data_IF_467895871963
#
_entry.id   IF_467895871963
#
_cell.length_a   1.000
_cell.length_b   1.000
_cell.length_c   1.000
_cell.angle_alpha   90.00
_cell.angle_beta   90.00
_cell.angle_gamma   90.00
#
_symmetry.space_group_name_H-M   'P 1'
#
loop_
_entity.id
_entity.type
_entity.pdbx_description
1 polymer ?
#
# COMPACT_ATOMS: atom_id res chain seq x y z
N UNK A 1 -1.87 10.92 -14.03
CA UNK A 1 -0.49 10.07 -14.11
C UNK A 1 -0.77 8.91 -13.36
N UNK A 2 -0.22 7.84 -13.69
CA UNK A 2 0.41 6.61 -13.50
C UNK A 2 1.41 6.19 -12.88
N UNK A 3 1.68 5.83 -11.60
CA UNK A 3 3.02 5.40 -10.89
C UNK A 3 2.64 3.95 -10.43
N UNK A 4 4.06 3.71 -10.44
CA UNK A 4 4.31 2.20 -10.33
C UNK A 4 5.28 2.54 -9.22
N UNK A 5 4.86 1.61 -8.44
CA UNK A 5 5.61 1.10 -6.95
C UNK A 5 5.76 -0.74 -6.88
N UNK A 6 7.05 -0.59 -6.76
CA UNK A 6 8.01 -2.05 -7.28
C UNK A 6 8.93 -1.83 -5.93
N UNK A 7 9.34 -3.16 -5.50
CA UNK A 7 10.37 -3.46 -5.01
C UNK A 7 9.63 -4.96 -3.93
N UNK A 8 10.81 -5.62 -3.10
CA UNK A 8 10.66 -6.77 -2.52
C UNK A 8 9.70 -6.58 -1.53
N UNK A 9 9.32 -7.43 -0.44
CA UNK A 9 8.74 -7.74 0.81
C UNK A 9 9.64 -6.75 1.73
N UNK A 10 8.82 -5.77 2.70
CA UNK A 10 9.67 -5.23 3.12
C UNK A 10 10.53 -3.91 3.26
N UNK A 11 10.43 -3.63 1.51
CA UNK A 11 11.12 -2.84 0.80
C UNK A 11 10.65 -1.04 0.96
N UNK A 12 9.09 -1.27 2.15
CA UNK A 12 8.67 0.14 2.66
C UNK A 12 7.83 0.63 1.12
N UNK A 13 7.19 -0.16 0.35
CA UNK A 13 6.18 0.12 -0.64
C UNK A 13 4.50 0.51 -0.01
N UNK A 14 4.24 -0.29 1.09
CA UNK A 14 2.96 -0.02 1.92
C UNK A 14 3.42 1.35 2.83
N UNK A 15 4.45 2.18 3.39
CA UNK A 15 4.77 2.56 3.58
C UNK A 15 4.80 3.76 3.46
N UNK A 16 5.18 3.99 2.00
CA UNK A 16 5.45 5.14 1.03
C UNK A 16 3.69 5.52 0.43
N UNK A 17 3.07 4.08 -0.06
CA UNK A 17 1.81 4.35 -0.11
C UNK A 17 0.71 5.23 1.56
N UNK A 18 1.11 4.72 2.36
CA UNK A 18 0.55 5.35 3.62
C UNK A 18 0.66 6.54 3.59
N UNK A 19 1.84 6.99 4.10
CA UNK A 19 2.55 8.40 3.36
C UNK A 19 1.53 9.27 2.34
N UNK A 20 1.85 8.95 1.43
CA UNK A 20 1.10 9.95 0.10
C UNK A 20 -0.55 9.33 0.47
N UNK A 21 -0.99 8.38 0.46
CA UNK A 21 -2.67 8.29 1.50
C UNK A 21 -2.49 9.45 2.73
N UNK A 22 -2.33 9.84 3.63
CA UNK A 22 -2.29 10.27 4.73
C UNK A 22 -2.27 11.80 4.18
N UNK A 23 -1.32 12.15 3.51
CA UNK A 23 -1.23 13.65 2.84
C UNK A 23 -2.07 14.21 2.16
N UNK A 24 -2.68 12.86 1.19
CA UNK A 24 -3.89 13.46 0.33
C UNK A 24 -5.11 13.53 1.01
N UNK A 25 -5.76 12.54 2.01
CA UNK A 25 -7.03 12.67 2.62
C UNK A 25 -6.76 13.81 3.26
N UNK A 26 -5.57 14.10 4.29
CA UNK A 26 -5.02 15.16 5.34
C UNK A 26 -5.45 16.70 4.43
N UNK A 27 -5.47 16.66 2.83
CA UNK A 27 -5.56 17.93 2.38
C UNK A 27 -7.26 17.85 2.14
N UNK A 28 -7.87 16.62 2.44
CA UNK A 28 -9.44 16.82 1.98
C UNK A 28 -9.72 16.54 0.41
N UNK A 29 -8.59 16.15 0.21
CA UNK A 29 -8.94 15.32 -1.35
C UNK A 29 -9.12 13.83 -1.57
N UNK A 30 -10.14 13.55 -2.21
CA UNK A 30 -10.76 11.56 -2.17
C UNK A 30 -9.93 11.18 -2.52
N UNK A 31 -9.61 9.77 -1.89
CA UNK A 31 -8.91 8.83 -2.59
C UNK A 31 -9.51 7.43 -2.21
N UNK A 32 -9.50 6.93 -3.77
CA UNK A 32 -10.03 5.16 -3.38
C UNK A 32 -8.78 3.76 -3.89
N UNK A 33 -9.12 2.82 -3.05
CA UNK A 33 -7.91 1.73 -2.90
C UNK A 33 -8.90 0.68 -2.62
N UNK A 34 -7.58 -0.25 -2.52
CA UNK A 34 -8.38 -1.93 -2.04
C UNK A 34 -7.33 -1.66 -0.52
N UNK A 35 -6.96 -0.71 -0.38
CA UNK A 35 -6.24 -0.97 1.51
C UNK A 35 -7.20 -0.41 2.37
N UNK A 36 -7.10 -1.19 3.11
CA UNK A 36 -7.76 -1.48 4.62
C UNK A 36 -7.14 0.45 5.17
N UNK A 37 -7.62 1.27 5.99
CA UNK A 37 -6.96 2.38 6.08
C UNK A 37 -7.77 2.96 7.64
N UNK A 38 -6.68 3.08 8.16
CA UNK A 38 -8.23 3.84 9.76
C UNK A 38 -7.52 5.14 9.30
N UNK A 39 -9.10 6.35 9.10
CA UNK A 39 -9.02 6.93 8.79
C UNK A 39 -8.78 8.44 10.17
N UNK A 40 -9.29 7.68 11.61
CA UNK A 40 -8.73 8.16 12.73
C UNK A 40 -7.90 8.73 13.00
N UNK A 41 -6.71 7.75 12.34
CA UNK A 41 -5.14 8.57 12.47
C UNK A 41 -4.93 9.49 11.77
N UNK A 42 -5.85 10.13 10.73
CA UNK A 42 -5.39 11.50 10.37
C UNK A 42 -6.13 12.43 11.03
N UNK A 43 -5.26 13.17 11.88
CA UNK A 43 -5.80 14.97 12.33
C UNK A 43 -6.09 15.66 11.46
N UNK A 44 -7.13 15.96 11.09
CA UNK A 44 -7.81 16.91 9.59
C UNK A 44 -8.85 17.79 10.26
N UNK A 45 -9.25 18.45 9.98
CA UNK A 45 -10.70 19.73 9.74
C UNK A 45 -11.39 19.16 9.07
N UNK A 46 -10.88 18.97 7.35
CA UNK A 46 -11.64 18.81 6.41
C UNK A 46 -12.06 17.47 6.37
N UNK A 47 -13.07 16.98 5.70
CA UNK A 47 -13.75 15.97 5.02
C UNK A 47 -12.78 14.59 4.75
N UNK A 48 -12.56 13.77 5.28
CA UNK A 48 -11.75 12.55 4.78
C UNK A 48 -12.53 11.71 3.74
N UNK A 49 -12.35 11.85 2.72
CA UNK A 49 -12.59 11.24 1.66
C UNK A 49 -12.31 9.95 1.50
N UNK A 50 -12.46 8.90 1.78
CA UNK A 50 -11.59 7.54 1.46
C UNK A 50 -12.65 6.60 1.03
N UNK A 51 -12.61 5.86 -0.28
CA UNK A 51 -13.37 5.04 -0.81
C UNK A 51 -12.75 3.14 -0.93
N UNK A 52 -12.78 2.64 0.06
CA UNK A 52 -12.23 1.20 0.35
C UNK A 52 -13.07 0.41 -0.68
N UNK A 53 -12.25 -0.25 -1.58
CA UNK A 53 -13.31 -0.97 -2.49
C UNK A 53 -12.54 -2.61 -2.77
N UNK A 54 -12.60 -3.50 -2.40
CA UNK A 54 -12.29 -5.07 -2.86
C UNK A 54 -12.28 -4.86 -4.46
N UNK A 55 -11.29 -5.91 -4.96
CA UNK A 55 -10.65 -5.61 -5.96
C UNK A 55 -11.84 -6.29 -7.00
N UNK A 56 -12.80 -7.08 -6.92
CA UNK A 56 -14.16 -7.29 -7.20
C UNK A 56 -14.82 -6.12 -7.63
N UNK A 57 -14.39 -5.44 -6.98
CA UNK A 57 -15.57 -4.40 -7.13
C UNK A 57 -14.78 -3.12 -7.46
N UNK A 58 -13.44 -3.01 -7.71
CA UNK A 58 -13.08 -1.79 -8.11
C UNK A 58 -12.81 -2.09 -9.88
N UNK A 59 -14.08 -1.58 -10.30
CA UNK A 59 -14.57 -1.79 -12.13
C UNK A 59 -13.97 -0.35 -12.31
N UNK A 60 -13.77 -0.37 -13.95
CA UNK A 60 -13.55 0.90 -14.69
C UNK A 60 -15.25 1.36 -14.84
N UNK A 61 -16.34 0.47 -14.68
CA UNK A 61 -17.45 1.49 -14.56
C UNK A 61 -17.84 2.26 -13.45
N UNK A 62 -17.21 1.69 -12.00
CA UNK A 62 -17.62 2.26 -10.96
C UNK A 62 -16.64 3.58 -10.95
N UNK A 63 -15.13 3.66 -11.39
CA UNK A 63 -14.29 4.54 -11.64
C UNK A 63 -14.96 5.65 -12.57
N UNK A 64 -15.33 5.23 -13.05
CA UNK A 64 -15.82 6.37 -13.92
C UNK A 64 -17.22 7.07 -13.94
N UNK A 65 -18.00 6.44 -12.68
CA UNK A 65 -19.15 6.58 -12.49
C UNK A 65 -18.67 7.76 -11.45
N UNK A 66 -17.96 7.49 -10.28
CA UNK A 66 -17.07 7.91 -9.43
C UNK A 66 -16.25 9.40 -9.84
N UNK A 67 -15.87 9.81 -10.80
CA UNK A 67 -15.04 10.49 -10.99
C UNK A 67 -16.24 11.41 -12.05
N UNK A 68 -17.31 11.28 -12.60
CA UNK A 68 -18.27 11.95 -12.63
C UNK A 68 -19.32 12.70 -11.63
N UNK A 69 -19.50 11.73 -11.03
CA UNK A 69 -20.10 12.42 -9.60
C UNK A 69 -19.52 13.49 -8.80
N UNK A 70 -18.16 13.14 -8.75
CA UNK A 70 -17.03 14.24 -8.19
C UNK A 70 -17.24 15.50 -9.01
N UNK A 71 -17.09 15.11 -10.29
CA UNK A 71 -17.13 16.76 -11.68
C UNK A 71 -18.57 17.27 -11.35
N UNK A 72 -19.49 16.50 -11.12
CA UNK A 72 -20.82 17.39 -11.02
C UNK A 72 -20.89 17.90 -11.93
N UNK A 73 -20.74 17.81 -13.33
CA UNK A 73 -20.93 18.37 -14.29
C UNK A 73 -19.73 19.47 -15.12
N UNK A 74 -18.65 19.53 -13.98
CA UNK A 74 -17.62 20.56 -14.76
C UNK A 74 -16.50 20.05 -14.84
N UNK A 75 -15.44 20.37 -15.56
CA UNK A 75 -13.88 20.18 -15.81
C UNK A 75 -13.29 19.63 -14.33
N UNK A 76 -12.71 18.31 -14.53
CA UNK A 76 -12.25 17.93 -13.38
C UNK A 76 -10.90 18.38 -13.83
N UNK A 77 -10.03 18.85 -12.93
CA UNK A 77 -8.63 19.17 -13.08
C UNK A 77 -7.64 17.49 -12.62
N UNK A 78 -6.65 17.58 -13.33
CA UNK A 78 -5.46 16.32 -13.17
C UNK A 78 -5.37 16.30 -11.29
N UNK A 79 -4.87 14.81 -11.16
CA UNK A 79 -4.78 14.73 -9.69
C UNK A 79 -5.25 15.33 -8.74
N UNK A 80 -6.29 15.40 -8.87
CA UNK A 80 -7.96 15.61 -8.20
C UNK A 80 -8.34 14.08 -7.10
N UNK A 81 -8.29 13.32 -8.08
CA UNK A 81 -8.89 11.88 -7.58
C UNK A 81 -7.15 11.04 -7.24
N UNK A 82 -7.00 10.01 -5.82
CA UNK A 82 -6.19 9.22 -6.11
C UNK A 82 -6.83 7.48 -5.96
N UNK A 83 -6.39 6.75 -6.96
CA UNK A 83 -6.69 5.40 -6.84
C UNK A 83 -5.52 5.25 -6.46
N UNK A 84 -5.29 3.83 -5.64
CA UNK A 84 -4.21 3.16 -4.62
C UNK A 84 -4.86 1.83 -4.96
N UNK A 85 -3.99 0.80 -5.75
CA UNK A 85 -4.65 -0.65 -6.40
C UNK A 85 -3.10 -1.45 -5.50
N UNK A 86 -3.07 -1.87 -4.61
CA UNK A 86 -2.12 -2.84 -3.74
C UNK A 86 -2.34 -4.83 -4.48
N UNK A 87 -1.07 -4.96 -4.77
CA UNK A 87 -1.08 -6.29 -4.96
C UNK A 87 -1.66 -6.35 -6.63
N UNK A 88 -1.55 -5.26 -7.19
CA UNK A 88 -2.03 -5.12 -8.69
C UNK A 88 -2.16 -6.10 -9.51
N UNK A 89 -1.11 -7.13 -9.15
CA UNK A 89 -1.19 -8.15 -10.12
C UNK A 89 -2.09 -9.19 -10.03
N UNK A 90 -2.96 -9.44 -9.39
CA UNK A 90 -3.84 -9.94 -8.94
C UNK A 90 -4.99 -9.40 -9.90
N UNK A 91 -5.03 -8.30 -10.23
CA UNK A 91 -6.34 -7.84 -10.82
C UNK A 91 -5.32 -7.27 -12.81
N UNK A 92 -4.48 -7.22 -12.59
CA UNK A 92 -3.60 -7.63 -14.14
C UNK A 92 -2.41 -8.41 -15.03
N UNK A 93 -2.99 -9.84 -14.36
CA UNK A 93 -1.86 -10.94 -13.95
C UNK A 93 -1.23 -10.94 -15.76
N UNK A 94 -0.01 -11.16 -15.64
CA UNK A 94 0.69 -11.15 -17.37
C UNK A 94 0.14 -12.33 -17.92
N UNK A 95 -0.14 -13.07 -17.22
CA UNK A 95 -0.64 -14.55 -17.74
C UNK A 95 -2.13 -14.42 -18.25
N UNK A 96 -2.90 -13.79 -17.69
CA UNK A 96 -4.47 -13.58 -18.05
C UNK A 96 -4.50 -13.28 -19.16
N UNK A 97 -4.76 -13.63 -20.20
CA UNK A 97 -4.58 -12.53 -21.76
C UNK A 97 -5.56 -12.65 -21.98
N UNK A 98 -6.42 -13.32 -21.39
CA UNK A 98 -8.06 -13.01 -21.96
C UNK A 98 -9.29 -13.06 -20.92
N UNK A 99 -8.62 -12.38 -19.99
CA UNK A 99 -9.24 -11.88 -18.66
C UNK A 99 -10.52 -10.66 -19.55
N UNK A 100 -11.65 -11.20 -19.18
CA UNK A 100 -13.19 -10.59 -19.03
C UNK A 100 -12.94 -8.95 -18.28
N UNK A 101 -13.22 -8.11 -19.35
CA UNK A 101 -13.35 -6.31 -18.97
C UNK A 101 -11.72 -6.03 -19.06
N UNK A 102 -10.97 -6.75 -19.79
CA UNK A 102 -9.27 -6.12 -20.15
C UNK A 102 -9.71 -4.79 -20.91
N UNK A 103 -10.00 -4.44 -22.06
CA UNK A 103 -10.65 -3.85 -22.67
C UNK A 103 -10.80 -2.16 -22.13
N UNK A 104 -12.26 -2.34 -20.76
CA UNK A 104 -12.81 -1.77 -20.49
C UNK A 104 -11.12 -0.66 -19.34
N UNK A 105 -10.45 -1.88 -18.74
CA UNK A 105 -9.26 -1.02 -18.08
C UNK A 105 -8.60 -0.13 -18.64
N UNK A 106 -8.58 -1.13 -19.69
CA UNK A 106 -7.15 -0.45 -20.72
C UNK A 106 -7.95 1.02 -20.95
N UNK A 107 -9.08 0.94 -21.83
CA UNK A 107 -9.24 2.45 -21.66
C UNK A 107 -9.70 3.35 -20.54
N UNK A 108 -9.90 2.55 -19.58
CA UNK A 108 -9.93 3.89 -18.02
C UNK A 108 -8.80 4.20 -17.63
N UNK A 109 -7.53 3.47 -17.91
CA UNK A 109 -6.25 3.81 -17.45
C UNK A 109 -5.81 5.03 -18.84
N UNK A 110 -6.06 5.16 -20.17
CA UNK A 110 -5.86 5.83 -21.04
C UNK A 110 -6.87 7.18 -20.73
N UNK A 111 -7.78 7.04 -20.27
CA UNK A 111 -8.69 8.72 -19.85
C UNK A 111 -8.60 8.69 -18.48
N UNK A 112 -7.92 8.15 -17.60
CA UNK A 112 -7.62 8.67 -16.38
C UNK A 112 -7.19 9.97 -15.91
N UNK A 113 -6.48 10.80 -16.93
CA UNK A 113 -6.22 12.24 -16.86
C UNK A 113 -7.49 13.40 -16.87
N UNK A 114 -8.04 12.97 -18.02
CA UNK A 114 -9.44 13.41 -18.20
C UNK A 114 -10.37 13.31 -17.05
N UNK A 115 -10.44 12.17 -16.65
CA UNK A 115 -11.25 11.82 -14.98
C UNK A 115 -10.46 12.59 -13.96
N UNK A 116 -9.06 13.14 -13.62
CA UNK A 116 -8.66 13.70 -12.92
C UNK A 116 -7.70 12.69 -12.09
N UNK A 117 -7.59 11.16 -12.53
CA UNK A 117 -6.82 10.88 -11.33
C UNK A 117 -5.28 10.53 -11.24
N UNK A 118 -5.05 10.54 -10.43
CA UNK A 118 -3.81 9.83 -10.34
C UNK A 118 -3.92 8.55 -9.94
N UNK A 119 -2.74 8.05 -10.17
CA UNK A 119 -3.27 6.71 -10.33
C UNK A 119 -1.78 5.54 -9.54
N UNK A 120 -2.11 5.11 -8.32
CA UNK A 120 -0.52 4.24 -7.76
C UNK A 120 -0.72 2.86 -8.09
N UNK A 121 -0.19 1.73 -8.91
CA UNK A 121 -0.28 0.58 -8.67
C UNK A 121 1.12 0.13 -8.03
N UNK A 122 0.78 -1.32 -7.11
CA UNK A 122 1.82 -1.91 -6.44
C UNK A 122 1.57 -3.18 -6.67
N UNK A 123 2.83 -3.50 -6.96
CA UNK A 123 3.61 -5.03 -7.09
C UNK A 123 5.24 -5.00 -6.76
N UNK A 124 5.45 -6.24 -6.44
CA UNK A 124 6.65 -6.68 -6.34
C UNK A 124 7.45 -6.35 -7.86
N UNK A 125 7.10 -6.97 -8.54
CA UNK A 125 7.82 -6.53 -9.61
C UNK A 125 7.66 -6.55 -11.33
N UNK A 126 7.47 -5.76 -12.32
CA UNK A 126 6.62 -4.68 -13.49
C UNK A 126 6.38 -6.33 -14.20
N UNK A 127 7.23 -7.45 -14.11
CA UNK A 127 6.79 -8.96 -14.87
C UNK A 127 5.93 -9.64 -14.90
N UNK A 128 5.04 -9.23 -13.40
CA UNK A 128 3.86 -9.68 -13.27
C UNK A 128 2.70 -8.94 -13.55
N UNK A 129 2.70 -7.60 -14.03
CA UNK A 129 2.00 -7.21 -14.50
C UNK A 129 1.77 -7.05 -16.21
N UNK A 130 0.47 -7.06 -16.80
CA UNK A 130 0.19 -7.17 -18.11
C UNK A 130 1.11 -6.27 -18.92
N UNK A 131 1.42 -6.48 -20.04
CA UNK A 131 2.16 -5.89 -21.10
C UNK A 131 1.56 -4.63 -21.52
N UNK A 132 0.36 -4.38 -21.87
CA UNK A 132 -0.40 -3.32 -21.99
C UNK A 132 -0.92 -2.07 -20.57
N UNK A 133 -1.06 -3.05 -19.89
CA UNK A 133 -1.22 -2.04 -18.68
C UNK A 133 0.37 -1.53 -18.35
N UNK A 134 1.94 -2.08 -18.65
CA UNK A 134 2.55 -1.64 -18.07
C UNK A 134 3.27 -0.43 -19.08
N UNK A 135 2.62 -0.69 -20.46
CA UNK A 135 3.26 0.29 -21.18
C UNK A 135 2.59 1.99 -21.03
N UNK A 136 1.62 2.24 -20.01
CA UNK A 136 0.90 2.98 -19.55
C UNK A 136 1.39 3.60 -18.37
N UNK A 137 2.27 3.08 -17.75
CA UNK A 137 2.98 3.57 -16.37
C UNK A 137 4.11 4.37 -16.92
N UNK A 138 3.72 5.63 -16.61
CA UNK A 138 4.37 6.89 -16.62
C UNK A 138 6.06 7.02 -15.76
N UNK A 139 5.88 6.82 -14.65
CA UNK A 139 7.04 6.75 -13.43
C UNK A 139 7.11 5.19 -13.01
N UNK A 140 7.79 4.76 -12.69
CA UNK A 140 8.35 4.04 -11.74
C UNK A 140 9.12 4.17 -10.52
N UNK A 141 8.50 3.86 -8.96
CA UNK A 141 9.46 3.62 -7.75
C UNK A 141 9.90 2.78 -7.26
N UNK A 142 11.12 2.25 -7.34
CA UNK A 142 11.79 1.32 -6.85
C UNK A 142 12.14 1.37 -5.40
N UNK A 143 11.50 0.64 -4.38
CA UNK A 143 11.79 1.03 -3.59
C UNK A 143 12.82 0.01 -2.50
N UNK A 144 13.51 0.44 -2.07
CA UNK A 144 14.67 -0.52 -1.06
C UNK A 144 14.99 0.09 0.35
N UNK A 145 14.73 -0.78 1.35
CA UNK A 145 15.42 -0.25 2.38
C UNK A 145 16.88 -0.29 2.61
N UNK A 146 17.19 0.68 3.01
CA UNK A 146 18.77 1.80 3.14
C UNK A 146 19.79 0.40 3.98
N UNK A 147 19.13 -0.42 4.91
CA UNK A 147 20.21 -1.56 5.50
C UNK A 147 20.34 -2.65 4.57
N UNK A 148 19.63 -2.58 3.17
CA UNK A 148 20.08 -3.28 2.22
C UNK A 148 21.44 -2.95 1.42
N UNK A 149 21.70 -1.89 1.46
CA UNK A 149 22.92 -1.34 0.69
C UNK A 149 24.30 -1.60 1.13
N UNK A 150 24.75 -3.22 1.50
CA UNK A 150 25.90 -3.47 2.08
C UNK A 150 26.28 -2.60 3.47
N UNK A 151 27.86 -2.70 3.56
CA UNK A 151 28.61 -1.94 5.19
C UNK A 151 28.05 -0.49 5.39
N UNK A 152 27.81 0.09 4.34
CA UNK A 152 27.93 1.41 3.98
C UNK A 152 26.09 1.83 4.76
N UNK A 153 25.20 0.93 4.16
CA UNK A 153 23.42 0.81 4.35
C UNK A 153 23.51 0.38 5.58
N UNK A 154 24.53 -0.52 6.13
CA UNK A 154 24.11 -0.55 7.22
C UNK A 154 24.30 0.39 8.77
N UNK A 155 25.69 0.97 8.70
CA UNK A 155 26.39 2.01 9.40
C UNK A 155 25.09 3.34 8.87
N UNK A 156 24.59 3.87 7.77
CA UNK A 156 23.64 4.94 7.91
C UNK A 156 22.20 4.71 8.60
N UNK A 157 21.86 2.67 8.19
CA UNK A 157 20.40 2.80 8.62
C UNK A 157 20.66 2.15 10.26
N UNK A 158 21.89 2.30 11.23
CA UNK A 158 22.20 2.17 12.76
C UNK A 158 21.74 4.07 13.39
N UNK A 159 22.49 4.64 12.54
CA UNK A 159 22.47 6.21 12.76
C UNK A 159 20.87 6.60 12.43
N UNK A 160 20.13 5.68 11.90
CA UNK A 160 18.84 6.51 11.63
C UNK A 160 17.26 5.38 12.04
N UNK A 161 18.02 4.86 13.51
CA UNK A 161 17.28 3.54 13.78
C UNK A 161 16.87 2.54 12.92
N UNK A 162 17.33 2.08 12.21
CA UNK A 162 16.79 0.99 11.10
C UNK A 162 15.59 1.62 10.01
N UNK A 163 15.18 2.55 10.33
CA UNK A 163 13.83 3.02 9.60
C UNK A 163 13.77 3.89 8.41
N UNK A 164 15.75 3.79 7.96
CA UNK A 164 15.24 4.41 6.41
C UNK A 164 14.92 4.04 5.35
N UNK A 165 13.96 4.21 4.75
CA UNK A 165 14.24 3.96 3.26
C UNK A 165 14.37 4.75 2.17
N UNK A 166 14.63 4.72 1.08
CA UNK A 166 14.72 4.94 -0.54
C UNK A 166 14.12 4.38 -1.33
N UNK A 167 13.20 5.60 -2.17
CA UNK A 167 13.02 5.20 -3.78
C UNK A 167 13.51 5.85 -4.52
N UNK A 168 13.98 5.11 -5.57
CA UNK A 168 14.36 5.66 -7.33
C UNK A 168 13.26 5.53 -8.08
N UNK A 169 13.33 7.07 -8.18
CA UNK A 169 12.30 7.62 -9.13
C UNK A 169 12.80 7.54 -10.56
N UNK A 170 12.36 6.59 -11.82
CA UNK A 170 12.38 5.80 -13.08
C UNK A 170 11.85 6.21 -13.87
N UNK A 171 11.68 7.41 -14.62
CA UNK A 171 10.85 7.85 -16.17
C UNK A 171 10.65 6.10 -16.92
N UNK A 172 9.72 5.46 -16.51
CA UNK A 172 9.04 4.00 -16.82
C UNK A 172 9.50 3.71 -18.48
N UNK A 173 8.95 4.43 -19.86
CA UNK A 173 9.16 4.09 -20.91
C UNK A 173 10.81 3.94 -21.49
N UNK A 174 11.61 5.10 -21.00
CA UNK A 174 12.67 5.03 -21.37
C UNK A 174 13.84 4.68 -20.18
N UNK A 175 13.22 4.05 -19.07
CA UNK A 175 14.07 3.48 -17.81
C UNK A 175 15.18 4.29 -17.76
N UNK A 176 14.72 5.70 -17.66
CA UNK A 176 15.50 6.54 -17.04
C UNK A 176 15.88 6.85 -15.27
N UNK A 177 16.63 7.08 -15.04
CA UNK A 177 16.56 7.60 -13.40
C UNK A 177 16.52 9.06 -13.38
N UNK A 178 15.09 9.39 -12.63
CA UNK A 178 15.11 11.06 -12.96
C UNK A 178 15.63 11.41 -11.50
N UNK A 179 15.64 10.18 -10.30
CA UNK A 179 16.21 10.98 -9.06
C UNK A 179 15.72 9.67 -7.92
N UNK A 180 15.96 10.34 -6.70
CA UNK A 180 15.67 9.43 -5.58
C UNK A 180 14.85 10.33 -4.62
N UNK A 181 14.39 9.46 -3.75
CA UNK A 181 14.12 10.51 -2.47
C UNK A 181 14.09 9.21 -0.95
N UNK A 182 14.54 9.84 -0.21
CA UNK A 182 14.88 8.78 0.93
C UNK A 182 13.19 9.66 2.02
N UNK A 183 13.00 8.22 2.78
CA UNK A 183 11.45 8.83 3.49
C UNK A 183 12.06 7.36 4.52
N UNK A 184 11.38 8.12 6.09
CA UNK A 184 11.73 7.20 7.37
C UNK A 184 10.04 6.90 7.30
N UNK A 185 10.03 5.62 8.24
CA UNK A 185 9.24 4.88 8.88
C UNK A 185 8.70 5.75 10.25
N UNK A 186 7.82 6.60 9.91
CA UNK A 186 6.97 7.09 10.78
C UNK A 186 5.85 6.40 11.63
N UNK A 187 5.92 5.99 12.89
CA UNK A 187 4.38 5.34 13.75
C UNK A 187 3.06 5.93 13.15
N UNK A 188 2.97 6.93 12.69
CA UNK A 188 1.37 7.33 12.32
C UNK A 188 1.02 6.37 10.51
N UNK A 189 2.20 6.20 10.04
CA UNK A 189 2.04 5.69 8.75
C UNK A 189 1.67 3.97 8.85
N UNK A 190 2.34 3.57 9.63
CA UNK A 190 2.07 2.05 10.11
C UNK A 190 0.89 2.04 11.20
N UNK A 191 0.12 2.92 11.64
CA UNK A 191 -1.02 2.84 12.45
C UNK A 191 -2.38 3.11 11.46
N UNK A 192 -1.43 3.62 10.22
CA UNK A 192 -3.09 4.05 9.02
C UNK A 192 -3.30 2.94 8.23
N UNK A 193 -2.25 1.62 7.89
CA UNK A 193 -2.31 0.67 7.70
C UNK A 193 -3.50 -0.42 8.73
N UNK A 194 -4.56 -0.53 9.07
CA UNK A 194 -5.02 -1.77 9.25
C UNK A 194 -4.77 -3.41 8.73
N UNK A 195 -3.40 -3.83 9.05
CA UNK A 195 -3.24 -5.59 8.30
C UNK A 195 -3.94 -6.34 8.87
N UNK A 196 -4.62 -6.07 10.15
CA UNK A 196 -5.46 -7.20 10.89
C UNK A 196 -6.64 -7.04 10.47
N UNK A 197 -7.18 -6.30 9.76
CA UNK A 197 -8.86 -5.76 9.27
C UNK A 197 -9.63 -7.53 8.72
N UNK A 198 -8.08 -8.17 7.80
CA UNK A 198 -8.78 -9.28 7.02
C UNK A 198 -8.69 -10.57 7.62
N UNK A 199 -8.33 -10.22 8.95
CA UNK A 199 -8.07 -11.58 10.31
C UNK A 199 -9.11 -11.31 11.32
N UNK A 200 -10.58 -10.35 11.29
CA UNK A 200 -11.68 -10.52 12.04
C UNK A 200 -11.28 -9.70 13.35
N UNK A 201 -11.73 -9.37 14.51
CA UNK A 201 -11.74 -9.03 15.88
C UNK A 201 -10.96 -9.66 16.46
N UNK A 202 -10.94 -10.84 16.31
CA UNK A 202 -10.06 -12.16 17.18
C UNK A 202 -9.26 -12.26 17.13
N UNK A 203 -7.57 -11.33 16.65
CA UNK A 203 -6.86 -11.28 16.70
C UNK A 203 -6.33 -9.93 17.64
N UNK A 204 -6.92 -8.95 17.99
CA UNK A 204 -6.98 -7.77 19.07
C UNK A 204 -7.20 -7.92 20.22
N UNK A 205 -7.42 -9.50 20.90
CA UNK A 205 -7.08 -9.74 22.23
C UNK A 205 -6.43 -10.72 22.53
N UNK A 206 -5.38 -10.98 22.18
CA UNK A 206 -4.61 -11.80 21.80
C UNK A 206 -3.33 -11.10 22.46
N UNK A 207 -3.13 -9.90 22.26
CA UNK A 207 -1.54 -8.75 22.85
C UNK A 207 -2.13 -8.25 24.01
N UNK A 208 -3.63 -7.89 24.49
CA UNK A 208 -3.87 -7.53 25.79
C UNK A 208 -3.65 -8.75 26.96
N UNK A 209 -3.80 -8.96 26.96
CA UNK A 209 -3.68 -10.21 27.79
C UNK A 209 -2.24 -10.90 28.61
N UNK A 210 -0.95 -10.63 28.32
CA UNK A 210 0.24 -10.51 28.97
C UNK A 210 0.81 -9.82 30.05
N UNK A 211 0.03 -9.18 30.76
CA UNK A 211 0.92 -9.01 32.01
C UNK A 211 0.01 -9.55 33.24
N UNK A 212 0.59 -10.39 33.98
CA UNK A 212 0.71 -10.44 35.48
C UNK A 212 0.07 -11.47 35.82
N UNK A 213 0.24 -12.80 36.49
CA UNK A 213 0.12 -13.54 37.89
C UNK A 213 1.08 -14.22 38.16
N UNK A 214 1.84 -13.86 39.14
CA UNK A 214 2.97 -14.42 39.66
C UNK A 214 2.85 -16.04 40.40
N UNK A 215 4.64 -16.35 40.26
CA UNK A 215 4.71 -17.59 40.51
C UNK A 215 4.18 -18.09 42.41
N UNK A 216 3.33 -19.53 42.35
CA UNK A 216 2.99 -19.83 43.61
C UNK A 216 3.69 -20.91 43.43
N UNK A 217 4.66 -21.25 44.83
CA UNK A 217 5.68 -22.39 44.66
C UNK A 217 4.50 -23.43 45.39
N UNK A 218 4.78 -24.67 45.53
CA UNK A 218 3.95 -25.67 46.14
C UNK A 218 5.36 -26.67 45.86
N UNK A 219 6.33 -26.89 46.71
CA UNK A 219 7.11 -28.14 47.28
C UNK A 219 6.28 -29.91 47.32
N UNK A 220 6.98 -30.51 47.06
CA UNK A 220 7.63 -32.06 47.98
C UNK A 220 6.91 -33.08 46.99
N UNK A 221 7.63 -33.72 46.64
CA UNK A 221 7.44 -35.50 46.83
C UNK A 221 7.30 -35.96 47.53
N UNK A 222 6.64 -37.67 47.52
CA UNK A 222 7.82 -38.53 47.50
C UNK A 222 7.04 -39.91 46.87
N UNK A 223 8.38 -40.34 46.52
CA UNK A 223 8.34 -42.10 46.63
C UNK A 223 7.85 -42.94 46.35
N UNK A 224 7.94 -44.06 45.63
CA UNK A 224 8.29 -45.26 46.01
C UNK A 224 6.45 -46.39 45.52
N UNK A 225 6.67 -47.39 44.48
CA UNK A 225 7.46 -48.23 44.78
C UNK A 225 6.88 -49.23 43.20
N UNK A 226 8.16 -49.85 42.70
CA UNK A 226 8.08 -50.83 41.95
C UNK A 226 7.42 -52.53 42.57
N UNK A 227 7.29 -52.94 41.96
CA UNK A 227 7.20 -54.34 41.24
C UNK A 227 6.31 -55.09 40.00
N UNK A 228 6.88 -55.18 39.10
CA UNK A 228 7.04 -56.58 38.85
C UNK A 228 6.82 -57.16 36.90
#
# INVERSE_FOLDING_TARGET
MILFYSGTPGSGKSLHTAEVLYWWIKAGKPAIGNININLDRIPTKKEKRYTYKRNDQLTPDFLISYAKDFAKGRSVKEDSLLLVIDECQLMFNARDWNAKGRSDWLEFFTLHRHLGYRIILIAQFDRMIDRQVRSLIEYEYIHRKVSNFGIYGKIISMFSFGNLFVSVKIWYPMKEKVGSEFFRAKRVYYRLYDTYALFGDDARTAEDGGEGAPAEDVGASPQADAPS
#
